data_IF_341147469543
#
_entry.id   IF_341147469543
#
_cell.length_a   1.000
_cell.length_b   1.000
_cell.length_c   1.000
_cell.angle_alpha   90.00
_cell.angle_beta   90.00
_cell.angle_gamma   90.00
#
_symmetry.space_group_name_H-M   'P 1'
#
loop_
_entity.id
_entity.type
_entity.pdbx_description
1 polymer ?
#
# COMPACT_ATOMS: atom_id res chain seq x y z
N UNK A 1 -16.52 6.69 2.64
CA UNK A 1 -15.51 6.02 2.21
C UNK A 1 -14.19 6.92 2.65
N UNK A 2 -13.38 6.79 3.28
CA UNK A 2 -12.14 7.11 3.26
C UNK A 2 -11.36 6.18 2.36
N UNK A 3 -10.92 7.47 1.49
CA UNK A 3 -9.96 6.78 0.57
C UNK A 3 -8.23 7.27 0.69
N UNK A 4 -7.68 6.04 0.86
CA UNK A 4 -6.18 6.57 1.19
C UNK A 4 -5.50 5.99 0.07
N UNK A 5 -4.75 7.32 0.24
CA UNK A 5 -3.98 7.67 -1.20
C UNK A 5 -2.46 7.04 -0.70
N UNK A 6 -2.35 5.92 -1.18
CA UNK A 6 -0.74 5.23 -1.22
C UNK A 6 0.19 5.84 -2.26
N UNK A 7 1.04 6.52 -2.01
CA UNK A 7 2.10 7.21 -2.69
C UNK A 7 3.30 5.71 -2.36
N UNK A 8 3.53 5.32 -4.24
CA UNK A 8 4.94 4.39 -4.13
C UNK A 8 6.36 4.64 -4.65
N UNK A 9 7.23 5.11 -4.55
CA UNK A 9 8.50 5.59 -5.09
C UNK A 9 9.60 4.21 -4.96
N UNK A 10 10.00 4.22 -6.69
CA UNK A 10 11.44 3.09 -6.21
C UNK A 10 12.32 4.22 -6.30
N UNK A 11 13.13 3.42 -5.11
CA UNK A 11 14.81 3.91 -5.06
C UNK A 11 15.29 3.61 -4.51
N UNK A 12 16.23 3.31 -5.59
CA UNK A 12 17.78 1.93 -5.36
C UNK A 12 17.51 1.07 -5.55
N UNK A 13 16.59 0.67 -6.56
CA UNK A 13 16.15 -1.01 -6.95
C UNK A 13 14.76 -1.22 -5.85
N UNK A 14 14.39 -0.64 -4.67
CA UNK A 14 13.15 -0.85 -3.77
C UNK A 14 12.05 0.19 -3.75
N UNK A 15 10.84 -0.40 -3.67
CA UNK A 15 9.74 0.48 -3.91
C UNK A 15 8.86 0.71 -2.39
N UNK A 16 9.04 1.56 -2.18
CA UNK A 16 8.49 2.57 -1.01
C UNK A 16 7.13 2.56 -1.11
N UNK A 17 6.57 2.28 -0.39
CA UNK A 17 5.09 2.72 -0.37
C UNK A 17 4.48 3.43 1.11
N UNK A 18 3.79 4.48 0.79
CA UNK A 18 3.68 5.57 1.97
C UNK A 18 1.74 5.67 1.70
N UNK A 19 1.39 5.70 3.00
CA UNK A 19 -0.05 6.04 2.84
C UNK A 19 0.14 7.56 2.89
N UNK A 20 -0.92 8.77 2.36
CA UNK A 20 -0.82 9.94 2.73
C UNK A 20 -1.74 9.76 4.07
N UNK A 21 -1.53 10.70 4.70
CA UNK A 21 -2.31 10.89 6.27
C UNK A 21 -1.99 9.66 7.08
N UNK A 22 -1.13 8.67 7.18
CA UNK A 22 -0.91 7.97 7.96
C UNK A 22 0.48 7.67 8.29
N UNK A 23 1.00 7.25 9.38
CA UNK A 23 2.35 6.82 9.54
C UNK A 23 3.03 5.74 9.15
N UNK A 24 1.93 4.81 8.20
CA UNK A 24 2.48 3.55 8.39
C UNK A 24 3.29 3.62 6.69
N UNK A 25 4.57 2.86 6.53
CA UNK A 25 5.00 2.96 5.18
C UNK A 25 5.36 0.94 5.13
N UNK A 26 5.42 1.32 3.58
CA UNK A 26 6.01 -0.30 3.52
C UNK A 26 7.08 -0.26 2.64
N UNK A 27 8.08 -1.35 2.63
CA UNK A 27 8.76 -1.60 0.73
C UNK A 27 9.37 -2.88 0.43
N UNK A 28 8.96 -2.69 -0.96
CA UNK A 28 9.05 -4.12 -1.65
C UNK A 28 10.45 -4.29 -2.92
N UNK A 29 10.84 -4.86 -2.67
CA UNK A 29 11.91 -4.84 -3.99
C UNK A 29 11.06 -5.91 -5.31
N UNK A 30 10.50 -6.31 -5.12
CA UNK A 30 9.42 -7.17 -6.31
C UNK A 30 8.67 -6.13 -6.86
N UNK A 31 7.74 -4.94 -6.70
CA UNK A 31 6.40 -4.18 -7.16
C UNK A 31 6.24 -3.24 -6.26
N UNK A 32 5.76 -1.96 -7.06
CA UNK A 32 5.17 -0.85 -6.84
C UNK A 32 3.60 -1.62 -6.19
N UNK A 33 3.28 -2.78 -7.07
CA UNK A 33 1.70 -3.27 -5.89
C UNK A 33 2.19 -3.75 -4.60
N UNK A 34 3.15 -4.85 -4.79
CA UNK A 34 3.57 -5.58 -3.63
C UNK A 34 3.79 -4.66 -2.94
N UNK A 35 4.52 -3.45 -2.63
CA UNK A 35 4.53 -2.34 -1.64
C UNK A 35 2.86 -1.74 -1.08
N UNK A 36 2.55 -1.57 -2.37
CA UNK A 36 1.33 -1.05 -1.98
C UNK A 36 -0.27 -2.11 -1.24
N UNK A 37 0.26 -3.13 -1.36
CA UNK A 37 -0.73 -4.37 -1.07
C UNK A 37 0.13 -4.90 0.41
N UNK A 38 1.17 -4.37 0.41
CA UNK A 38 1.92 -4.79 2.12
C UNK A 38 1.83 -3.98 3.17
N UNK A 39 1.32 -2.88 2.19
CA UNK A 39 0.86 -1.94 3.34
C UNK A 39 -0.52 -1.55 3.70
N UNK A 40 -1.67 -1.65 2.71
CA UNK A 40 -2.74 -2.24 3.23
C UNK A 40 -3.40 -2.79 3.59
N UNK A 41 -2.93 -3.94 3.50
CA UNK A 41 -2.88 -5.28 4.18
C UNK A 41 -2.32 -5.13 6.24
N UNK A 42 -1.02 -4.18 5.97
CA UNK A 42 -0.18 -3.93 7.46
C UNK A 42 -1.97 -3.02 8.14
N UNK A 43 -2.46 -2.27 7.47
CA UNK A 43 -3.26 -1.64 7.67
C UNK A 43 -4.81 -1.78 8.32
N UNK A 44 -5.35 -3.47 7.59
CA UNK A 44 -6.34 -3.71 7.98
C UNK A 44 -7.52 -3.18 6.54
N UNK A 45 -6.69 -3.11 5.90
CA UNK A 45 -7.61 -2.34 4.18
C UNK A 45 -7.61 -2.99 3.01
N UNK A 46 -8.53 -2.99 2.06
CA UNK A 46 -8.20 -3.94 0.94
C UNK A 46 -7.74 -2.73 -0.47
N UNK A 47 -6.98 -3.13 -0.79
CA UNK A 47 -6.68 -2.27 -1.95
C UNK A 47 -7.95 -2.67 -3.50
N UNK A 48 -8.79 -1.87 -2.86
CA UNK A 48 -9.58 -1.52 -3.92
C UNK A 48 -10.21 -1.40 -5.49
N UNK A 49 -8.90 -0.77 -5.91
CA UNK A 49 -9.11 -0.29 -7.25
C UNK A 49 -7.40 0.01 -7.03
N UNK A 50 -6.81 -0.29 -8.30
CA UNK A 50 -5.38 -0.34 -8.67
C UNK A 50 -5.61 1.03 -9.61
N UNK A 51 -6.02 2.28 -9.20
CA UNK A 51 -6.46 3.64 -10.40
C UNK A 51 -4.68 4.06 -10.48
N UNK A 52 -3.88 3.51 -11.26
CA UNK A 52 -2.91 3.93 -11.27
C UNK A 52 -3.01 5.45 -11.75
N UNK A 53 -2.71 6.13 -11.26
CA UNK A 53 -2.65 7.34 -11.55
C UNK A 53 -1.01 7.68 -11.75
N UNK A 54 -0.51 7.54 -13.22
CA UNK A 54 0.37 8.10 -13.61
C UNK A 54 0.41 9.44 -13.67
N UNK A 55 1.06 9.90 -12.01
CA UNK A 55 0.72 11.62 -12.61
C UNK A 55 2.08 12.01 -13.60
N UNK A 56 1.51 12.40 -14.81
CA UNK A 56 1.38 12.93 -15.75
C UNK A 56 2.61 12.64 -17.19
N UNK A 57 2.06 12.24 -18.39
CA UNK A 57 2.98 11.75 -19.44
C UNK A 57 4.70 12.31 -19.34
N UNK A 58 5.11 13.50 -18.41
CA UNK A 58 5.59 14.20 -19.29
C UNK A 58 6.98 14.51 -17.73
N UNK A 59 6.78 13.46 -16.45
CA UNK A 59 7.95 13.64 -15.64
C UNK A 59 8.74 12.06 -15.27
N UNK A 60 9.87 12.37 -15.16
CA UNK A 60 11.18 11.80 -15.19
C UNK A 60 10.84 10.52 -14.27
N UNK A 61 9.81 10.79 -13.10
CA UNK A 61 9.98 10.26 -11.65
C UNK A 61 9.16 9.17 -11.86
N UNK A 62 10.06 7.95 -11.04
CA UNK A 62 8.88 7.44 -11.33
C UNK A 62 8.38 6.74 -9.65
N UNK A 63 7.43 7.92 -9.55
CA UNK A 63 6.06 7.48 -8.38
C UNK A 63 4.99 6.67 -8.99
N UNK A 64 4.11 6.22 -8.23
CA UNK A 64 3.26 5.40 -8.87
C UNK A 64 2.30 6.02 -7.42
N UNK A 65 0.92 6.40 -7.54
CA UNK A 65 0.35 6.29 -6.78
C UNK A 65 -0.83 5.61 -7.02
N UNK A 66 -1.64 4.85 -5.60
CA UNK A 66 -2.36 4.05 -5.46
C UNK A 66 -3.75 4.13 -4.45
N UNK A 67 -4.85 4.17 -4.83
CA UNK A 67 -5.90 4.25 -4.23
C UNK A 67 -6.27 2.78 -3.18
N UNK A 68 -6.35 3.24 -2.12
CA UNK A 68 -7.14 1.77 -1.21
C UNK A 68 -8.03 2.28 -0.69
N UNK A 69 -9.05 1.35 -0.44
CA UNK A 69 -10.22 1.53 0.58
C UNK A 69 -10.37 1.33 2.00
N UNK A 70 -10.13 2.13 2.66
CA UNK A 70 -10.48 1.59 3.93
C UNK A 70 -12.18 0.34 4.30
N UNK A 71 -11.71 -0.64 3.60
CA UNK A 71 -12.94 -1.78 3.72
C UNK A 71 -12.28 -2.36 5.01
N UNK A 72 -13.51 -2.35 6.13
CA UNK A 72 -12.98 -3.10 7.27
C UNK A 72 -13.44 -4.55 6.98
N UNK A 73 -12.12 -4.38 6.52
CA UNK A 73 -11.64 -6.46 6.61
C UNK A 73 -11.66 -7.20 8.15
N UNK A 74 -12.06 -6.77 8.45
CA UNK A 74 -12.15 -7.39 9.88
C UNK A 74 -11.57 -8.74 10.00
N UNK A 75 -10.09 -8.83 9.78
CA UNK A 75 -9.37 -9.77 10.62
C UNK A 75 -8.14 -9.57 10.57
N UNK A 76 -7.49 -9.57 11.96
CA UNK A 76 -6.62 -10.08 12.25
C UNK A 76 -6.94 -11.11 13.97
N UNK A 77 -7.79 -11.98 13.36
CA UNK A 77 -7.82 -12.76 15.01
C UNK A 77 -6.36 -13.64 14.68
N UNK A 78 -5.30 -13.04 15.21
CA UNK A 78 -4.07 -13.84 15.53
C UNK A 78 -4.90 -14.81 16.36
N UNK A 79 -5.30 -15.67 16.28
CA UNK A 79 -5.72 -16.75 17.20
C UNK A 79 -4.29 -17.80 17.50
N UNK A 80 -3.44 -17.12 18.54
CA UNK A 80 -2.20 -17.79 18.90
C UNK A 80 -3.10 -18.69 20.06
N UNK A 81 -3.36 -20.13 19.27
CA UNK A 81 -3.52 -21.38 20.16
C UNK A 81 -2.36 -21.85 20.34
N UNK A 82 -1.65 -21.75 21.67
CA UNK A 82 -0.57 -22.32 21.85
C UNK A 82 -0.86 -23.49 22.55
N UNK A 83 -0.68 -24.57 21.87
CA UNK A 83 -0.46 -25.49 22.37
C UNK A 83 -1.03 -25.70 23.81
N UNK A 84 -1.52 -26.54 24.88
CA UNK A 84 -1.85 -27.16 26.05
C UNK A 84 0.02 -28.12 26.36
#
# INVERSE_FOLDING_TARGET
MTDLVISVRLSAGTYTARARGEKATASSTISAQAAARALATKLGLELAQLDLFAANRCSTDPHVQFIAQRIRCGKTSTDDNDDN
#
